data_IF_461677015070
#
_entry.id   IF_461677015070
#
_cell.length_a   1.000
_cell.length_b   1.000
_cell.length_c   1.000
_cell.angle_alpha   90.00
_cell.angle_beta   90.00
_cell.angle_gamma   90.00
#
_symmetry.space_group_name_H-M   'P 1'
#
loop_
_entity.id
_entity.type
_entity.pdbx_description
1 polymer ?
#
# COMPACT_ATOMS: atom_id res chain seq x y z
N UNK A 1 -24.98 -18.98 -8.11
CA UNK A 1 -23.44 -18.57 -8.96
C UNK A 1 -22.96 -19.64 -8.92
N UNK A 2 -22.28 -19.50 -10.16
CA UNK A 2 -21.04 -20.95 -10.14
C UNK A 2 -19.85 -20.43 -9.71
N UNK A 3 -19.22 -21.93 -9.12
CA UNK A 3 -17.95 -21.87 -8.50
C UNK A 3 -16.98 -20.73 -9.37
N UNK A 4 -17.24 -21.18 -10.59
CA UNK A 4 -16.01 -20.29 -11.42
C UNK A 4 -16.71 -18.57 -11.66
N UNK A 5 -17.49 -17.69 -11.49
CA UNK A 5 -17.97 -16.59 -11.00
C UNK A 5 -17.66 -16.18 -10.05
N UNK A 6 -17.62 -16.81 -8.86
CA UNK A 6 -17.46 -16.84 -7.06
C UNK A 6 -15.76 -16.15 -7.27
N UNK A 7 -15.09 -17.70 -8.58
CA UNK A 7 -13.57 -17.16 -8.70
C UNK A 7 -13.30 -15.82 -9.09
N UNK A 8 -14.27 -15.64 -10.49
CA UNK A 8 -13.50 -14.34 -10.64
C UNK A 8 -14.06 -13.11 -10.20
N UNK A 9 -15.17 -13.09 -9.19
CA UNK A 9 -15.35 -11.91 -8.05
C UNK A 9 -14.21 -11.95 -7.15
N UNK A 10 -13.91 -12.73 -6.28
CA UNK A 10 -12.55 -12.88 -5.45
C UNK A 10 -11.38 -12.07 -6.56
N UNK A 11 -10.88 -12.81 -7.41
CA UNK A 11 -10.20 -12.15 -8.01
C UNK A 11 -10.17 -10.60 -8.34
N UNK A 12 -11.21 -10.24 -8.93
CA UNK A 12 -11.69 -8.76 -9.42
C UNK A 12 -11.45 -7.93 -8.23
N UNK A 13 -12.50 -8.28 -6.70
CA UNK A 13 -11.46 -7.13 -5.48
C UNK A 13 -10.13 -7.03 -5.34
N UNK A 14 -9.18 -8.48 -5.61
CA UNK A 14 -8.09 -8.77 -5.10
C UNK A 14 -7.32 -7.53 -6.03
N UNK A 15 -7.43 -7.43 -7.40
CA UNK A 15 -6.99 -6.46 -8.32
C UNK A 15 -7.73 -5.20 -7.79
N UNK A 16 -9.01 -5.02 -7.64
CA UNK A 16 -9.23 -3.54 -7.10
C UNK A 16 -8.25 -3.25 -5.64
N UNK A 17 -7.99 -4.12 -4.73
CA UNK A 17 -7.55 -3.60 -3.74
C UNK A 17 -5.99 -3.34 -3.82
N UNK A 18 -5.08 -3.67 -5.12
CA UNK A 18 -4.27 -3.24 -5.39
C UNK A 18 -4.08 -2.19 -6.27
N UNK A 19 -5.08 -2.15 -7.17
CA UNK A 19 -5.38 -0.98 -8.09
C UNK A 19 -5.58 0.45 -6.97
N UNK A 20 -6.44 0.32 -5.80
CA UNK A 20 -6.49 1.48 -4.34
C UNK A 20 -5.39 1.59 -3.66
N UNK A 21 -4.35 0.10 -3.61
CA UNK A 21 -2.91 0.52 -2.53
C UNK A 21 -2.29 1.62 -3.62
N UNK A 22 -2.56 1.13 -5.01
CA UNK A 22 -1.29 2.01 -5.73
C UNK A 22 -2.04 3.33 -5.73
N UNK A 23 -2.87 3.58 -5.67
CA UNK A 23 -3.50 5.34 -5.48
C UNK A 23 -3.38 5.73 -4.64
N UNK A 24 -3.21 5.14 -3.80
CA UNK A 24 -3.11 5.85 -2.27
C UNK A 24 -1.70 6.06 -2.04
N UNK A 25 -0.79 5.87 -2.54
CA UNK A 25 0.71 5.61 -2.97
C UNK A 25 1.39 6.63 -4.17
N UNK A 26 0.07 6.94 -4.99
CA UNK A 26 0.31 7.93 -6.38
C UNK A 26 -0.18 9.20 -5.89
N UNK A 27 -1.10 9.11 -4.55
CA UNK A 27 -1.75 9.88 -4.32
C UNK A 27 -0.65 11.07 -3.53
N UNK A 28 -0.31 12.21 -4.03
CA UNK A 28 0.59 13.81 -3.91
C UNK A 28 0.14 14.24 -2.28
N UNK A 29 -1.05 14.09 -1.71
CA UNK A 29 -0.97 14.79 -0.32
C UNK A 29 -1.05 13.24 0.87
N UNK A 30 -0.76 11.92 0.33
CA UNK A 30 -0.04 11.23 1.00
C UNK A 30 1.53 10.35 0.41
N UNK A 31 1.78 10.83 -0.40
CA UNK A 31 3.33 10.38 -0.91
C UNK A 31 4.13 11.37 -1.13
N UNK A 32 3.54 13.04 -1.01
CA UNK A 32 4.65 13.93 -1.10
C UNK A 32 5.58 14.18 0.28
N UNK A 33 6.49 14.06 0.10
CA UNK A 33 7.81 14.33 1.38
C UNK A 33 8.26 16.01 1.03
N UNK A 34 7.64 16.63 2.38
CA UNK A 34 7.93 17.55 2.47
C UNK A 34 9.34 18.67 2.22
N UNK A 35 10.30 17.44 2.73
CA UNK A 35 11.82 17.83 2.52
C UNK A 35 12.26 17.82 0.99
N UNK A 36 11.52 17.16 0.26
CA UNK A 36 12.24 17.62 -1.39
C UNK A 36 11.24 17.49 -2.42
N UNK A 37 9.81 18.13 -2.08
CA UNK A 37 9.09 18.73 -2.49
C UNK A 37 7.96 17.64 -3.76
N UNK A 38 7.87 16.66 -3.76
CA UNK A 38 7.89 15.59 -4.61
C UNK A 38 7.24 14.35 -3.94
N UNK A 39 6.19 13.36 -4.80
CA UNK A 39 5.69 12.27 -4.79
C UNK A 39 6.93 11.42 -4.02
N UNK A 40 7.59 10.73 -3.30
CA UNK A 40 8.50 9.81 -3.03
C UNK A 40 7.67 8.59 -2.65
N UNK A 41 6.74 8.13 -3.43
CA UNK A 41 5.95 6.75 -3.08
C UNK A 41 5.68 6.14 -4.16
N UNK A 42 5.11 6.84 -5.19
CA UNK A 42 4.30 6.68 -7.06
C UNK A 42 5.72 6.08 -7.20
N UNK A 43 7.22 5.80 -7.23
CA UNK A 43 8.31 5.40 -7.73
C UNK A 43 9.21 4.36 -7.06
N UNK A 44 8.46 4.12 -5.46
CA UNK A 44 9.40 3.72 -4.81
C UNK A 44 9.50 1.95 -4.73
N UNK A 45 10.08 1.36 -4.51
CA UNK A 45 10.45 0.09 -4.05
C UNK A 45 8.65 -0.78 -3.46
N UNK A 46 8.21 0.27 -2.27
CA UNK A 46 6.83 0.04 -1.68
C UNK A 46 5.70 -0.19 -2.91
N UNK A 47 5.63 0.79 -3.70
CA UNK A 47 4.92 0.42 -5.02
C UNK A 47 5.36 -0.62 -5.45
N UNK A 48 6.35 -1.20 -6.23
CA UNK A 48 6.88 -2.29 -7.06
C UNK A 48 6.96 -3.30 -6.64
N UNK A 49 6.66 -3.54 -5.30
CA UNK A 49 6.46 -4.29 -4.34
C UNK A 49 5.24 -5.01 -3.75
N UNK A 50 4.00 -4.36 -4.39
CA UNK A 50 3.02 -4.74 -4.01
C UNK A 50 2.62 -6.12 -4.59
N UNK A 51 1.80 -6.84 -3.75
CA UNK A 51 1.27 -7.94 -4.01
C UNK A 51 -0.10 -8.05 -4.09
N UNK A 52 -0.75 -9.24 -3.89
CA UNK A 52 -2.11 -9.56 -3.57
C UNK A 52 -1.86 -11.05 -3.39
N UNK A 53 -2.70 -11.43 -2.15
CA UNK A 53 -2.71 -12.65 -1.88
C UNK A 53 -4.16 -12.99 -1.55
N UNK A 54 -4.44 -14.21 -2.08
CA UNK A 54 -5.85 -14.96 -1.93
C UNK A 54 -5.82 -16.01 -1.55
N UNK A 55 -6.25 -16.43 -0.13
CA UNK A 55 -6.21 -17.64 0.49
C UNK A 55 -7.72 -18.30 0.81
N UNK A 56 -8.12 -19.07 0.20
CA UNK A 56 -9.19 -19.86 0.37
C UNK A 56 -9.37 -21.46 0.96
N UNK A 57 -9.28 -21.26 2.39
CA UNK A 57 -9.93 -22.47 3.28
C UNK A 57 -10.91 -22.91 2.79
N UNK A 58 -10.48 -24.85 2.80
CA UNK A 58 -12.25 -25.11 2.41
C UNK A 58 -13.43 -25.09 3.55
N UNK A 59 -14.29 -24.68 3.45
CA UNK A 59 -15.25 -24.06 4.48
C UNK A 59 -15.26 -22.99 5.52
N UNK A 60 -14.40 -22.06 5.13
CA UNK A 60 -14.11 -20.52 5.23
C UNK A 60 -14.32 -20.18 4.14
N UNK A 61 -15.23 -18.38 4.61
CA UNK A 61 -14.61 -17.20 4.08
C UNK A 61 -13.44 -16.87 3.09
N UNK A 62 -13.47 -16.48 2.06
CA UNK A 62 -11.83 -16.24 0.99
C UNK A 62 -11.52 -14.62 1.97
N UNK A 63 -10.34 -15.35 2.48
CA UNK A 63 -9.47 -14.04 2.58
C UNK A 63 -8.27 -13.42 1.40
N UNK A 64 -8.46 -12.24 1.37
CA UNK A 64 -8.09 -11.22 0.12
C UNK A 64 -6.81 -10.69 1.23
N UNK A 65 -5.70 -10.15 0.74
CA UNK A 65 -5.02 -9.53 1.15
C UNK A 65 -3.93 -8.55 0.46
N UNK A 66 -3.77 -7.35 0.49
CA UNK A 66 -2.78 -6.14 0.03
C UNK A 66 -1.51 -6.79 1.00
N UNK A 67 0.06 -6.95 0.31
CA UNK A 67 1.20 -7.47 1.26
C UNK A 67 1.71 -6.44 0.50
N UNK A 68 2.56 -5.33 2.04
CA UNK A 68 3.31 -3.92 1.51
C UNK A 68 4.62 -4.78 1.98
N UNK A 69 5.82 -4.34 1.26
CA UNK A 69 7.20 -4.37 1.62
C UNK A 69 7.25 -3.97 3.32
N UNK A 70 8.25 -4.32 3.85
CA UNK A 70 8.18 -3.99 5.40
C UNK A 70 8.83 -2.36 5.71
N UNK A 71 9.20 -1.97 4.69
CA UNK A 71 9.33 -0.27 4.36
C UNK A 71 8.08 0.40 4.91
N UNK A 72 6.42 0.14 4.36
CA UNK A 72 5.84 0.90 4.81
C UNK A 72 5.65 0.86 6.47
N UNK A 73 6.31 0.27 7.46
CA UNK A 73 5.99 0.26 9.14
C UNK A 73 7.01 1.97 9.36
N UNK A 74 8.23 2.48 8.56
CA UNK A 74 8.93 3.05 8.41
C UNK A 74 8.22 4.52 8.01
N UNK A 75 7.28 4.58 6.98
CA UNK A 75 6.53 5.39 6.60
C UNK A 75 5.32 5.94 7.49
N UNK A 76 5.07 5.26 7.90
CA UNK A 76 3.16 4.99 8.56
C UNK A 76 3.87 5.62 9.94
N UNK A 77 4.93 5.29 10.86
CA UNK A 77 5.61 5.65 11.86
C UNK A 77 6.15 6.85 12.01
N UNK A 78 5.00 7.97 12.76
CA UNK A 78 6.24 9.37 12.82
C UNK A 78 7.32 9.36 13.96
N UNK A 79 8.90 9.20 13.53
CA UNK A 79 9.35 9.52 14.46
C UNK A 79 10.11 10.96 14.63
N UNK A 80 9.92 11.17 15.89
CA UNK A 80 10.45 12.79 16.72
C UNK A 80 12.14 12.93 16.39
N UNK A 81 11.67 14.23 16.24
CA UNK A 81 13.08 14.66 16.10
C UNK A 81 13.99 14.36 17.22
N UNK A 82 15.32 13.83 16.98
CA UNK A 82 16.27 13.58 18.11
C UNK A 82 15.90 11.99 18.65
N UNK A 83 15.24 11.45 17.96
CA UNK A 83 14.45 10.36 18.85
C UNK A 83 15.67 9.23 18.54
N UNK A 84 15.95 8.55 19.94
CA UNK A 84 17.05 7.38 20.20
C UNK A 84 18.32 7.75 19.55
N UNK A 85 19.28 6.72 18.90
CA UNK A 85 20.00 6.91 18.56
C UNK A 85 20.01 7.43 16.79
N UNK A 86 21.07 7.55 16.13
CA UNK A 86 20.91 7.91 15.04
C UNK A 86 21.21 6.34 13.85
N UNK A 87 20.78 6.71 12.63
CA UNK A 87 20.82 5.88 11.86
C UNK A 87 22.04 5.18 11.74
N UNK A 88 22.35 4.07 11.69
CA UNK A 88 24.11 3.72 11.05
C UNK A 88 24.51 4.13 9.70
N UNK A 89 25.53 4.80 9.49
CA UNK A 89 25.71 5.20 8.02
C UNK A 89 25.84 3.86 7.26
N UNK A 90 26.10 3.00 7.63
CA UNK A 90 26.24 1.18 7.14
C UNK A 90 24.99 0.80 6.09
N UNK A 91 23.71 1.56 6.71
CA UNK A 91 22.44 1.54 6.17
C UNK A 91 22.63 2.34 5.23
N UNK A 92 22.78 3.42 5.35
CA UNK A 92 22.57 4.19 3.69
C UNK A 92 23.59 4.22 2.64
N UNK A 93 24.08 3.24 2.63
CA UNK A 93 24.73 2.78 1.89
C UNK A 93 24.51 2.95 0.35
N UNK A 94 23.56 1.83 -0.07
CA UNK A 94 23.12 1.05 -0.51
C UNK A 94 22.03 2.13 -1.86
N UNK A 95 21.25 2.84 -0.63
CA UNK A 95 20.42 3.80 -0.57
C UNK A 95 20.82 4.87 -1.24
N UNK A 96 21.86 5.28 -0.94
CA UNK A 96 22.89 6.47 -1.45
C UNK A 96 23.66 5.87 -2.83
N UNK A 97 23.77 4.97 -2.66
CA UNK A 97 24.44 4.22 -4.15
C UNK A 97 23.08 4.45 -5.48
N UNK A 98 22.01 3.92 -4.93
CA UNK A 98 21.15 3.65 -5.86
C UNK A 98 20.63 5.12 -6.60
N UNK A 99 20.76 6.30 -5.46
CA UNK A 99 20.13 7.59 -5.91
C UNK A 99 21.43 8.65 -6.44
N UNK A 100 22.59 7.66 -6.74
CA UNK A 100 23.96 8.66 -7.36
C UNK A 100 24.12 9.58 -5.97
N UNK A 101 23.74 9.48 -4.95
CA UNK A 101 24.40 10.42 -3.90
C UNK A 101 26.00 9.76 -3.26
N UNK A 102 26.55 10.51 -3.24
CA UNK A 102 28.24 10.20 -2.61
C UNK A 102 28.41 9.34 -1.62
N UNK A 103 28.64 7.91 -1.62
CA UNK A 103 29.07 7.43 -0.32
C UNK A 103 29.81 7.36 0.42
N UNK A 104 30.99 8.24 0.30
CA UNK A 104 31.69 8.84 1.78
C UNK A 104 30.90 8.89 2.73
N UNK A 105 31.94 8.60 4.12
CA UNK A 105 31.84 8.92 5.62
C UNK A 105 31.24 10.17 5.82
N UNK A 106 31.43 11.34 5.38
CA UNK A 106 31.23 12.63 5.70
C UNK A 106 29.34 12.89 5.19
N UNK A 107 29.07 12.44 3.54
CA UNK A 107 27.97 12.25 3.08
C UNK A 107 26.98 12.05 4.07
N UNK A 108 27.22 10.36 4.34
CA UNK A 108 26.70 9.62 4.82
C UNK A 108 26.36 9.69 6.04
N UNK A 109 27.01 10.25 7.21
CA UNK A 109 27.18 10.87 8.46
C UNK A 109 25.80 11.88 8.07
N UNK A 110 26.35 13.29 7.21
CA UNK A 110 25.43 14.24 7.15
C UNK A 110 23.92 13.65 7.10
N UNK A 111 23.82 13.11 6.18
CA UNK A 111 22.33 12.61 5.95
C UNK A 111 21.99 11.50 6.92
N UNK A 112 22.38 10.65 7.26
CA UNK A 112 22.10 9.88 9.06
C UNK A 112 21.84 11.21 10.20
N UNK A 113 22.84 12.40 10.09
CA UNK A 113 22.59 13.17 10.94
C UNK A 113 21.40 13.91 10.74
N UNK A 114 20.55 13.97 9.81
CA UNK A 114 19.33 14.79 9.17
C UNK A 114 18.51 14.01 9.76
N UNK A 115 18.24 13.00 9.34
CA UNK A 115 17.17 12.13 9.48
C UNK A 115 17.49 12.37 11.03
N UNK A 116 18.20 12.01 11.78
CA UNK A 116 18.14 11.84 13.25
C UNK A 116 17.42 12.85 14.03
N UNK A 117 18.19 14.53 13.10
CA UNK A 117 18.29 16.12 13.52
C UNK A 117 16.27 16.13 13.76
N UNK A 118 15.62 15.94 12.54
CA UNK A 118 14.56 16.40 11.90
C UNK A 118 13.78 15.37 12.30
N UNK A 119 13.97 14.07 12.50
CA UNK A 119 13.03 12.99 12.53
C UNK A 119 12.22 13.14 11.04
N UNK A 120 10.53 12.96 11.40
CA UNK A 120 9.92 12.35 10.15
C UNK A 120 8.09 11.93 10.49
N UNK A 121 7.20 13.28 9.68
CA UNK A 121 6.21 12.54 10.05
C UNK A 121 5.89 11.60 9.09
N UNK A 122 4.68 10.45 10.05
CA UNK A 122 4.44 9.32 9.50
C UNK A 122 3.28 9.92 8.30
N UNK A 123 3.20 8.98 6.79
CA UNK A 123 2.11 9.22 6.49
C UNK A 123 1.18 8.08 6.37
N UNK A 124 -0.17 8.55 6.43
CA UNK A 124 -1.20 7.76 6.70
C UNK A 124 -1.42 6.93 5.23
N UNK A 125 -1.36 5.81 4.84
CA UNK A 125 -0.98 5.11 3.77
C UNK A 125 -2.31 4.33 4.71
N UNK A 126 -2.78 3.34 5.41
CA UNK A 126 -3.68 2.41 6.42
C UNK A 126 -4.39 3.17 6.13
N UNK A 127 -4.80 3.94 6.86
CA UNK A 127 -5.43 4.81 7.48
C UNK A 127 -6.59 5.20 6.31
N UNK A 128 -5.57 6.29 5.23
CA UNK A 128 -6.52 6.58 3.93
C UNK A 128 -6.93 5.05 3.24
N UNK A 129 -6.14 3.81 3.23
CA UNK A 129 -6.62 2.65 2.22
C UNK A 129 -8.09 2.12 2.93
N UNK A 130 -8.12 2.13 4.39
CA UNK A 130 -9.29 1.78 5.29
C UNK A 130 -10.67 2.30 4.93
N UNK A 131 -10.07 3.72 5.14
CA UNK A 131 -11.61 4.73 4.28
C UNK A 131 -11.76 4.68 2.70
N UNK A 132 -11.19 4.95 2.12
CA UNK A 132 -11.62 4.35 1.04
C UNK A 132 -12.03 3.04 0.55
N UNK A 133 -11.83 2.18 0.86
CA UNK A 133 -12.10 0.43 1.26
C UNK A 133 -13.60 0.46 1.71
N UNK A 134 -13.73 0.96 2.59
CA UNK A 134 -15.26 0.82 3.12
C UNK A 134 -16.42 1.77 1.54
N UNK A 135 -15.86 1.98 1.27
CA UNK A 135 -16.76 2.96 0.01
C UNK A 135 -16.82 1.72 -1.05
N UNK A 136 -15.27 1.47 -1.64
CA UNK A 136 -15.51 0.15 -2.72
C UNK A 136 -16.58 -1.15 -2.01
N UNK A 137 -16.54 -1.53 -0.67
CA UNK A 137 -17.08 -2.60 -0.34
C UNK A 137 -18.65 -2.17 -0.55
N UNK A 138 -18.93 -0.87 0.48
CA UNK A 138 -20.52 -0.79 0.72
C UNK A 138 -21.12 -0.30 -0.83
N UNK A 139 -20.77 0.60 -1.64
CA UNK A 139 -21.42 0.82 -3.02
C UNK A 139 -21.15 0.86 -4.15
N UNK A 140 -20.00 -0.36 -4.22
CA UNK A 140 -19.11 -0.96 -5.82
C UNK A 140 -19.49 -2.53 -5.96
N UNK A 141 -18.63 -2.76 -4.74
CA UNK A 141 -18.51 -4.80 -4.80
C UNK A 141 -20.14 -5.05 -4.29
N UNK A 142 -20.69 -4.80 -3.58
CA UNK A 142 -22.04 -5.18 -2.91
C UNK A 142 -22.85 -4.87 -3.96
N UNK A 143 -23.14 -3.88 -4.63
CA UNK A 143 -24.28 -3.39 -5.51
C UNK A 143 -23.88 -4.68 -7.09
N UNK A 144 -22.43 -4.37 -7.32
CA UNK A 144 -22.58 -5.70 -8.58
C UNK A 144 -22.79 -6.72 -7.93
N UNK A 145 -22.07 -7.19 -7.28
CA UNK A 145 -22.96 -8.84 -6.39
C UNK A 145 -24.04 -8.95 -6.31
N UNK A 146 -24.74 -7.92 -5.82
CA UNK A 146 -26.45 -8.11 -6.00
C UNK A 146 -27.13 -8.08 -7.05
N UNK A 147 -26.68 -7.39 -7.95
CA UNK A 147 -27.11 -7.42 -9.35
C UNK A 147 -26.89 -8.20 -10.09
N UNK A 148 -25.79 -9.01 -9.94
CA UNK A 148 -25.21 -10.09 -10.20
C UNK A 148 -25.96 -11.68 -9.93
N UNK A 149 -26.30 -11.82 -8.87
CA UNK A 149 -27.39 -12.20 -8.14
C UNK A 149 -28.64 -12.23 -8.81
N UNK A 150 -28.98 -11.25 -8.62
CA UNK A 150 -30.57 -10.81 -9.25
C UNK A 150 -30.82 -11.75 -10.92
N UNK A 151 -29.76 -10.83 -11.84
CA UNK A 151 -30.13 -11.26 -12.94
C UNK A 151 -29.58 -13.25 -13.07
N UNK A 152 -28.78 -13.69 -11.71
CA UNK A 152 -28.75 -14.72 -12.48
C UNK A 152 -30.21 -15.81 -12.05
N UNK A 153 -30.22 -15.59 -10.89
CA UNK A 153 -32.09 -15.43 -10.51
C UNK A 153 -33.21 -15.55 -11.27
N UNK A 154 -32.95 -14.04 -12.33
CA UNK A 154 -34.51 -13.93 -13.24
C UNK A 154 -34.03 -14.98 -14.39
N UNK A 155 -32.80 -15.42 -14.98
CA UNK A 155 -32.79 -16.01 -15.98
C UNK A 155 -33.12 -17.14 -15.30
N UNK A 156 -32.40 -17.89 -14.63
CA UNK A 156 -33.10 -18.93 -13.84
C UNK A 156 -34.30 -19.70 -13.94
N UNK A 157 -35.20 -18.44 -13.21
CA UNK A 157 -37.00 -18.64 -13.55
C UNK A 157 -37.29 -18.25 -14.48
N UNK A 158 -37.07 -17.32 -15.39
CA UNK A 158 -37.92 -16.85 -16.53
C UNK A 158 -37.12 -17.59 -18.07
N UNK A 159 -36.31 -18.49 -18.04
CA UNK A 159 -35.79 -19.82 -18.77
C UNK A 159 -36.53 -20.79 -18.52
#
# INVERSE_FOLDING_TARGET
>A
MSKEGVQLAINKIADDLLALAAAVLEDDRIGTNEKVGKNTLRDSALNGDLEASISMVTGEDPIIKALFNHYVVYLEWTRPPKYKKKPPISVLKDWAAKNGIPTDAGTLWAISYAIWRDGHKGRPIFATMDKELDGLFLDDWANKLYNAIVDNLDNFFND
#
